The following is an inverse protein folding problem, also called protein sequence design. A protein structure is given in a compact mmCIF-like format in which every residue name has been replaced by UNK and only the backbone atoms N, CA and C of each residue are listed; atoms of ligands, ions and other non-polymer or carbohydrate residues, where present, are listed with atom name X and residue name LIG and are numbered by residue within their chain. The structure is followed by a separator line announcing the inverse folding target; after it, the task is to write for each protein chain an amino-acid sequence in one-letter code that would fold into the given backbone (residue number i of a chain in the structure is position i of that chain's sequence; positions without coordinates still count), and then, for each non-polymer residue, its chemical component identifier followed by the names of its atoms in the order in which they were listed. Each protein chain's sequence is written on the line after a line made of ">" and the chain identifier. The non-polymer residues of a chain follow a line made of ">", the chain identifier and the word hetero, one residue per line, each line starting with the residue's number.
data_IF_007924140660
#
_entry.id   IF_007924140660
#
_cell.length_a   1.000
_cell.length_b   1.000
_cell.length_c   1.000
_cell.angle_alpha   90.00
_cell.angle_beta   90.00
_cell.angle_gamma   90.00
#
_symmetry.space_group_name_H-M   'P 1'
#
loop_
_entity.id
_entity.type
_entity.pdbx_description
1 polymer ?
#
# COMPACT_ATOMS: atom_id res chain seq x y z
N UNK A 1 34.97 14.36 10.51
CA UNK A 1 33.75 13.86 9.80
C UNK A 1 33.77 13.24 8.23
N UNK A 2 32.91 12.01 8.25
CA UNK A 2 31.46 12.21 8.10
C UNK A 2 31.14 10.80 8.58
N UNK A 3 30.31 10.19 9.25
CA UNK A 3 29.81 9.23 9.89
C UNK A 3 28.63 8.78 9.00
N UNK A 4 28.99 8.65 7.69
CA UNK A 4 27.42 7.70 6.70
C UNK A 4 26.64 6.86 7.07
N UNK A 5 25.92 6.97 8.81
CA UNK A 5 25.15 5.78 8.90
C UNK A 5 23.55 6.15 8.62
N UNK A 6 23.60 6.17 6.99
CA UNK A 6 21.98 6.29 6.79
C UNK A 6 21.72 4.87 7.94
N UNK A 7 21.20 5.00 8.68
CA UNK A 7 20.36 3.78 9.47
C UNK A 7 19.21 4.07 8.59
N UNK A 8 18.47 3.12 7.82
CA UNK A 8 17.38 3.22 7.54
C UNK A 8 16.39 2.78 8.68
N UNK A 9 16.14 4.56 8.96
CA UNK A 9 15.04 4.64 10.56
C UNK A 9 13.75 3.66 9.43
N UNK A 10 13.29 2.12 9.62
CA UNK A 10 12.52 1.47 9.64
C UNK A 10 11.33 2.24 10.61
N UNK A 11 10.89 3.48 9.58
CA UNK A 11 9.58 4.15 9.84
C UNK A 11 8.50 2.44 10.89
N UNK A 12 8.20 2.85 12.20
CA UNK A 12 7.56 1.80 12.74
C UNK A 12 6.17 2.19 12.68
N UNK A 13 5.77 3.36 12.51
CA UNK A 13 4.37 3.77 12.36
C UNK A 13 3.74 2.80 11.56
N UNK A 14 2.66 2.40 11.52
CA UNK A 14 1.50 1.88 10.74
C UNK A 14 1.35 2.60 9.37
N UNK A 15 1.32 2.03 8.61
CA UNK A 15 1.37 2.63 7.30
C UNK A 15 0.31 3.06 6.38
N UNK A 16 -0.77 2.83 7.08
CA UNK A 16 -2.26 3.29 7.03
C UNK A 16 -2.66 4.31 7.79
N UNK A 17 -2.45 4.28 9.03
CA UNK A 17 -2.99 5.16 10.33
C UNK A 17 -1.70 6.36 10.64
N UNK A 18 -0.76 5.27 10.71
CA UNK A 18 0.96 6.58 10.68
C UNK A 18 0.99 6.83 12.45
N UNK A 19 0.07 5.29 13.08
CA UNK A 19 0.33 5.61 14.32
C UNK A 19 1.68 4.35 14.65
N UNK A 20 2.02 4.65 15.75
CA UNK A 20 3.29 3.26 16.75
C UNK A 20 2.34 2.41 17.16
N UNK A 21 1.41 2.13 17.76
CA UNK A 21 0.94 1.05 18.68
C UNK A 21 0.33 -0.31 17.67
N UNK A 22 0.70 -0.27 17.08
CA UNK A 22 0.25 -1.60 15.90
C UNK A 22 0.72 -1.54 14.27
N UNK A 23 0.94 -2.95 13.65
CA UNK A 23 1.09 -3.22 12.48
C UNK A 23 0.26 -3.17 12.01
N UNK A 24 0.35 -2.66 10.10
CA UNK A 24 -0.43 -2.47 9.19
C UNK A 24 -1.88 -4.15 9.51
N UNK A 25 -1.08 -5.21 10.09
CA UNK A 25 -2.07 -6.48 9.47
C UNK A 25 -3.37 -6.60 10.57
N UNK A 26 -3.13 -5.57 11.94
CA UNK A 26 -3.63 -5.27 12.83
C UNK A 26 -4.60 -4.07 12.54
N UNK A 27 -4.20 -3.46 11.89
CA UNK A 27 -4.50 -1.81 11.54
C UNK A 27 -6.35 -1.76 11.34
N UNK A 28 -7.18 -1.16 12.15
CA UNK A 28 -8.38 -0.45 12.04
C UNK A 28 -8.96 0.41 10.25
N UNK A 29 -7.86 0.38 10.05
CA UNK A 29 -8.03 1.33 8.69
C UNK A 29 -8.47 0.23 7.53
N UNK A 30 -7.77 -0.87 8.06
CA UNK A 30 -8.51 -2.24 7.03
C UNK A 30 -9.70 -2.53 6.44
N UNK A 31 -10.37 -2.04 7.98
CA UNK A 31 -11.92 -2.14 7.83
C UNK A 31 -12.59 -1.20 7.81
N UNK A 32 -12.07 0.35 8.12
CA UNK A 32 -12.64 1.57 8.09
C UNK A 32 -12.12 2.68 8.46
N UNK A 33 -12.04 3.59 8.05
CA UNK A 33 -11.15 4.92 7.65
C UNK A 33 -12.24 6.05 8.31
N UNK A 34 -12.09 7.04 9.71
CA UNK A 34 -13.00 7.70 9.83
C UNK A 34 -13.16 8.76 9.12
N UNK A 35 -14.12 9.12 8.94
CA UNK A 35 -14.74 11.01 8.02
C UNK A 35 -13.59 11.68 8.39
N UNK A 36 -13.12 12.18 6.99
CA UNK A 36 -12.23 13.37 7.34
C UNK A 36 -10.89 12.68 7.61
N UNK A 37 -10.38 11.62 7.87
CA UNK A 37 -9.23 10.90 8.05
C UNK A 37 -8.59 10.80 6.72
N UNK A 38 -6.75 10.86 7.00
CA UNK A 38 -6.20 10.47 5.55
C UNK A 38 -5.82 8.94 5.60
N UNK A 39 -5.24 7.83 4.61
CA UNK A 39 -4.80 7.22 4.72
C UNK A 39 -3.19 7.73 4.06
N UNK A 40 -2.19 6.66 5.34
CA UNK A 40 -0.93 6.78 5.06
C UNK A 40 -0.07 6.35 3.66
N UNK A 41 0.96 6.31 3.36
CA UNK A 41 1.11 6.80 1.98
C UNK A 41 1.49 4.79 1.96
N UNK A 42 1.16 3.89 2.44
CA UNK A 42 1.34 2.14 2.47
C UNK A 42 0.02 2.12 2.21
N UNK A 43 -0.77 2.88 1.54
CA UNK A 43 -2.01 2.32 1.21
C UNK A 43 -2.42 3.72 0.47
N UNK A 44 -4.04 3.46 0.34
CA UNK A 44 -5.16 4.12 -1.02
C UNK A 44 -6.75 3.81 -0.20
N UNK A 45 -7.27 5.09 -0.06
CA UNK A 45 -8.28 5.20 0.93
C UNK A 45 -9.48 4.98 -0.22
N UNK A 46 -10.77 3.54 -0.35
CA UNK A 46 -11.38 3.26 -1.25
C UNK A 46 -12.62 2.74 -0.53
N UNK A 47 -13.82 3.34 -1.12
CA UNK A 47 -15.29 2.99 -0.85
C UNK A 47 -15.28 1.52 -0.03
N UNK A 48 -15.87 1.29 0.63
CA UNK A 48 -15.89 -0.18 0.95
C UNK A 48 -17.06 -1.34 0.79
N UNK A 49 -18.20 -0.65 0.20
CA UNK A 49 -19.01 -0.86 -1.12
C UNK A 49 -18.62 -1.71 -2.27
N UNK A 50 -17.95 -0.56 -2.77
CA UNK A 50 -17.79 -0.61 -4.60
C UNK A 50 -16.10 -0.60 -4.70
N UNK A 51 -15.48 -0.13 -3.46
CA UNK A 51 -13.69 -0.36 -3.79
C UNK A 51 -13.16 1.04 -4.70
N UNK A 52 -14.60 1.86 -4.60
CA UNK A 52 -13.81 3.16 -5.61
C UNK A 52 -12.55 3.88 -4.83
N UNK A 53 -11.79 4.34 -5.72
CA UNK A 53 -10.69 4.79 -5.22
C UNK A 53 -10.89 6.68 -4.70
N UNK A 54 -10.64 6.82 -3.88
CA UNK A 54 -10.74 8.76 -3.33
C UNK A 54 -12.53 8.28 -2.80
N UNK A 55 -13.46 7.29 -3.29
CA UNK A 55 -14.55 7.11 -2.29
C UNK A 55 -15.83 8.01 -3.27
N UNK A 56 -16.97 8.80 -2.44
CA UNK A 56 -17.46 9.51 -3.07
C UNK A 56 -17.70 10.71 -2.66
N UNK A 57 -16.94 11.82 -3.21
CA UNK A 57 -17.23 13.29 -2.99
C UNK A 57 -18.75 13.32 -2.82
N UNK A 58 -19.24 14.25 -1.93
CA UNK A 58 -20.35 14.63 -2.15
C UNK A 58 -21.97 13.91 -1.13
N UNK A 59 -21.35 12.48 -1.25
CA UNK A 59 -22.42 11.60 -0.93
C UNK A 59 -22.38 11.01 0.60
N UNK A 60 -23.18 10.56 1.74
CA UNK A 60 -22.27 9.72 3.01
C UNK A 60 -22.10 8.48 2.22
N UNK A 61 -20.35 8.50 2.64
CA UNK A 61 -19.99 7.05 2.25
C UNK A 61 -18.83 6.64 3.58
N UNK A 62 -18.35 4.93 3.45
CA UNK A 62 -17.51 4.67 4.01
C UNK A 62 -16.42 4.21 3.96
N UNK A 63 -15.18 4.76 3.66
CA UNK A 63 -14.01 4.28 3.39
C UNK A 63 -13.40 3.20 4.12
N UNK A 64 -12.07 2.46 3.70
CA UNK A 64 -11.10 1.66 4.40
C UNK A 64 -9.55 1.49 3.71
N UNK A 65 -8.97 1.46 3.99
CA UNK A 65 -7.54 1.53 3.44
C UNK A 65 -7.07 -0.05 2.86
N UNK A 66 -6.56 -0.09 1.72
CA UNK A 66 -6.36 -1.22 0.41
C UNK A 66 -4.77 -0.69 0.71
N UNK A 67 -4.25 -2.22 1.00
CA UNK A 67 -2.48 -1.72 0.52
C UNK A 67 -2.20 -1.48 -0.52
N UNK A 68 -1.00 -1.01 -0.68
CA UNK A 68 -0.25 -0.30 -2.15
C UNK A 68 0.58 -1.88 -2.41
N UNK A 69 0.09 -2.55 -3.66
CA UNK A 69 1.02 -3.84 -3.91
C UNK A 69 1.63 -3.80 -5.31
N UNK A 70 2.94 -4.15 -5.37
CA UNK A 70 3.80 -3.90 -6.79
C UNK A 70 3.78 -5.57 -7.10
N UNK A 71 3.30 -5.80 -8.75
CA UNK A 71 3.32 -6.92 -9.15
C UNK A 71 4.56 -7.17 -9.78
N UNK A 72 5.88 -5.92 -10.24
CA UNK A 72 6.49 -6.17 -10.77
C UNK A 72 7.98 -6.79 -9.81
N UNK A 73 7.71 -6.07 -8.44
CA UNK A 73 8.94 -6.68 -7.34
C UNK A 73 8.61 -7.21 -6.42
N UNK A 74 6.85 -7.83 -6.05
CA UNK A 74 6.29 -7.88 -5.00
C UNK A 74 6.45 -6.80 -3.55
N UNK A 75 6.99 -5.67 -4.07
CA UNK A 75 7.15 -4.77 -2.59
C UNK A 75 5.25 -4.69 -2.43
N UNK A 76 5.38 -4.79 -0.85
CA UNK A 76 4.17 -4.30 -0.15
C UNK A 76 4.36 -3.06 0.77
N UNK A 77 2.73 -2.13 0.61
CA UNK A 77 3.06 -1.15 1.27
C UNK A 77 3.86 0.32 0.82
N UNK A 78 5.12 -0.34 -0.18
CA UNK A 78 5.81 1.18 -0.64
C UNK A 78 5.01 1.89 -1.64
N UNK A 79 5.26 0.79 -2.64
CA UNK A 79 4.87 1.65 -3.87
C UNK A 79 3.71 0.80 -5.00
N UNK A 80 2.82 1.63 -6.16
CA UNK A 80 2.05 0.57 -6.60
C UNK A 80 2.78 0.12 -7.85
N UNK A 81 2.29 -0.91 -8.56
CA UNK A 81 2.82 -1.17 -10.13
C UNK A 81 3.10 -0.32 -10.54
N UNK A 82 2.46 0.87 -11.23
CA UNK A 82 2.12 1.81 -11.88
C UNK A 82 4.16 3.00 -11.58
N UNK A 83 4.12 2.71 -10.00
CA UNK A 83 5.04 4.07 -9.47
C UNK A 83 6.35 3.08 -9.26
N UNK A 84 6.46 1.70 -9.66
CA UNK A 84 7.65 0.93 -9.49
C UNK A 84 9.25 1.57 -10.06
N UNK A 85 9.81 2.11 -9.23
CA UNK A 85 11.26 2.34 -9.93
C UNK A 85 11.88 1.12 -10.54
N UNK A 86 11.59 0.08 -10.68
CA UNK A 86 12.36 -1.25 -11.10
C UNK A 86 11.77 -1.09 -13.08
N UNK A 87 10.56 -0.27 -12.84
CA UNK A 87 9.96 -0.29 -14.29
C UNK A 87 10.57 0.13 -15.43
N UNK A 88 11.17 0.85 -14.99
CA UNK A 88 12.19 1.43 -16.34
C UNK A 88 13.99 0.97 -16.64
N UNK A 89 13.57 -0.67 -16.16
CA UNK A 89 14.90 -1.41 -16.70
C UNK A 89 14.79 -2.56 -17.16
N UNK A 90 13.58 -2.66 -17.49
CA UNK A 90 12.83 -4.22 -18.20
C UNK A 90 11.68 -3.60 -18.80
N UNK A 91 11.71 -3.71 -20.18
CA UNK A 91 11.00 -3.72 -21.27
C UNK A 91 10.32 -5.37 -21.28
N UNK A 92 9.19 -5.66 -20.84
CA UNK A 92 8.56 -6.98 -21.20
C UNK A 92 8.82 -7.40 -22.45
N UNK A 93 9.76 -7.90 -22.38
CA UNK A 93 9.45 -9.37 -23.56
C UNK A 93 8.51 -10.30 -23.40
N UNK A 94 7.34 -10.36 -23.80
CA UNK A 94 6.34 -11.81 -23.39
C UNK A 94 5.49 -11.93 -22.42
N UNK A 95 4.34 -11.57 -22.46
CA UNK A 95 3.54 -11.57 -20.73
C UNK A 95 3.29 -12.78 -20.37
N UNK A 96 3.78 -13.62 -19.42
CA UNK A 96 3.38 -14.87 -18.67
C UNK A 96 3.68 -14.11 -17.62
N UNK A 97 2.61 -14.23 -16.55
CA UNK A 97 2.87 -14.37 -15.04
C UNK A 97 2.43 -15.53 -14.73
N UNK A 98 3.16 -16.70 -14.80
CA UNK A 98 3.29 -17.89 -14.16
C UNK A 98 3.04 -17.99 -12.38
N UNK A 99 1.76 -17.99 -12.00
CA UNK A 99 1.54 -18.30 -10.93
C UNK A 99 2.10 -20.16 -10.81
N UNK A 100 3.57 -19.84 -10.37
CA UNK A 100 3.23 -21.49 -9.86
C UNK A 100 3.03 -21.75 -8.29
N UNK A 101 1.79 -22.04 -8.00
CA UNK A 101 1.13 -22.46 -6.47
C UNK A 101 0.83 -23.92 -6.78
N UNK A 102 1.15 -24.82 -5.83
CA UNK A 102 0.50 -26.10 -5.68
C UNK A 102 1.38 -26.87 -6.31
N UNK A 103 2.10 -28.07 -5.61
CA UNK A 103 1.55 -29.13 -4.94
C UNK A 103 2.18 -29.27 -3.80
N UNK A 104 1.72 -29.50 -2.61
CA UNK A 104 1.81 -30.23 -1.31
C UNK A 104 2.14 -31.49 -1.38
#
# INVERSE_FOLDING_TARGET
>A
MMIDSSTVVHDVRCRFCLREDHVVTICPYRYYVPKGEKVGPGGKLVCICCQKEGGHPGEEWVGKAVGNYCRICSSTYDHRTEDCPVKKGREIVGGKFQSAMVDS
#
